data_IF_602016656024
#
_entry.id   IF_602016656024
#
_cell.length_a   1.000
_cell.length_b   1.000
_cell.length_c   1.000
_cell.angle_alpha   90.00
_cell.angle_beta   90.00
_cell.angle_gamma   90.00
#
_symmetry.space_group_name_H-M   'P 1'
#
loop_
_entity.id
_entity.type
_entity.pdbx_description
1 polymer ?
#
# COMPACT_ATOMS: atom_id res chain seq x y z
N UNK A 1 -14.47 11.44 5.58
CA UNK A 1 -13.57 10.33 6.37
C UNK A 1 -12.91 9.44 5.26
N UNK A 2 -11.98 9.90 6.08
CA UNK A 2 -10.49 9.34 5.41
C UNK A 2 -10.13 7.95 5.71
N UNK A 3 -10.58 7.15 4.51
CA UNK A 3 -10.65 5.82 4.50
C UNK A 3 -8.81 4.88 4.18
N UNK A 4 -7.80 4.26 4.83
CA UNK A 4 -7.51 3.24 4.72
C UNK A 4 -7.98 1.92 4.53
N UNK A 5 -7.90 1.43 3.33
CA UNK A 5 -9.15 -0.08 3.40
C UNK A 5 -8.00 -0.45 3.22
N UNK A 6 -7.98 -2.19 4.49
CA UNK A 6 -7.04 -3.13 4.52
C UNK A 6 -7.86 -4.03 3.95
N UNK A 7 -7.37 -5.20 3.02
CA UNK A 7 -7.92 -6.41 2.42
C UNK A 7 -6.77 -7.61 2.71
N UNK A 8 -6.98 -8.65 3.40
CA UNK A 8 -5.95 -9.51 3.58
C UNK A 8 -5.09 -9.40 4.94
N UNK A 9 -5.36 -8.64 5.77
CA UNK A 9 -4.70 -8.37 7.39
C UNK A 9 -4.69 -10.15 8.40
N UNK A 10 -5.48 -11.30 7.91
CA UNK A 10 -5.80 -12.34 8.35
C UNK A 10 -5.13 -12.74 8.50
N UNK A 11 -4.28 -12.71 7.71
CA UNK A 11 -2.47 -13.54 7.06
C UNK A 11 -1.72 -13.03 7.76
N UNK A 12 -1.67 -12.20 8.45
CA UNK A 12 -0.57 -11.20 9.49
C UNK A 12 -0.54 -11.64 11.01
N UNK A 13 0.84 -11.70 11.17
CA UNK A 13 0.79 -11.44 12.79
C UNK A 13 0.80 -10.18 13.24
N UNK A 14 0.93 -10.10 14.90
CA UNK A 14 0.60 -8.46 15.41
C UNK A 14 1.92 -7.68 15.51
N UNK A 15 3.05 -8.23 14.76
CA UNK A 15 4.45 -7.45 14.53
C UNK A 15 3.91 -6.73 13.13
N UNK A 16 3.28 -7.67 12.22
CA UNK A 16 3.39 -7.00 10.64
C UNK A 16 2.16 -5.95 10.72
N UNK A 17 1.66 -6.39 11.36
CA UNK A 17 0.09 -5.54 11.90
C UNK A 17 0.67 -4.20 12.17
N UNK A 18 1.66 -4.29 13.31
CA UNK A 18 2.28 -2.57 13.58
C UNK A 18 2.84 -2.21 12.57
N UNK A 19 3.50 -3.05 11.80
CA UNK A 19 4.44 -2.64 10.73
C UNK A 19 3.87 -1.47 9.87
N UNK A 20 2.33 -2.92 9.19
CA UNK A 20 1.09 -2.17 8.50
C UNK A 20 0.36 -0.90 8.74
N UNK A 21 0.38 -0.43 10.05
CA UNK A 21 -0.31 0.56 10.36
C UNK A 21 0.73 1.62 10.35
N UNK A 22 1.76 1.74 11.00
CA UNK A 22 2.97 2.65 10.80
C UNK A 22 3.14 3.19 9.50
N UNK A 23 3.46 2.07 8.70
CA UNK A 23 4.15 2.44 6.70
C UNK A 23 2.64 3.33 6.47
N UNK A 24 1.43 2.22 6.63
CA UNK A 24 0.68 3.06 5.98
C UNK A 24 0.22 4.20 6.38
N UNK A 25 0.15 4.63 7.90
CA UNK A 25 -0.17 6.09 8.11
C UNK A 25 0.79 6.72 7.35
N UNK A 26 2.12 6.80 7.62
CA UNK A 26 3.27 8.07 6.85
C UNK A 26 2.69 7.64 5.66
N UNK A 27 3.05 6.52 4.49
CA UNK A 27 2.46 6.66 3.36
C UNK A 27 1.23 7.87 2.80
N UNK A 28 0.42 7.46 4.03
CA UNK A 28 -1.43 8.00 3.32
C UNK A 28 -0.80 9.39 3.60
N UNK A 29 -0.48 9.96 3.99
CA UNK A 29 -0.01 11.49 4.34
C UNK A 29 0.80 11.91 3.72
N UNK A 30 1.99 10.99 2.97
CA UNK A 30 2.66 11.25 1.46
C UNK A 30 1.78 11.38 0.28
N UNK A 31 0.71 10.66 0.27
CA UNK A 31 -0.47 10.26 -1.12
C UNK A 31 -1.13 11.85 -0.82
N UNK A 32 -1.86 11.96 0.64
CA UNK A 32 -2.50 13.31 0.45
C UNK A 32 -2.03 14.31 0.11
N UNK A 33 -0.79 14.58 0.64
CA UNK A 33 0.15 15.64 0.48
C UNK A 33 0.67 15.79 -1.26
N UNK A 34 0.69 14.90 -1.83
CA UNK A 34 1.43 14.65 -3.46
C UNK A 34 -0.33 14.85 -4.06
N UNK A 35 -1.41 14.33 -3.66
CA UNK A 35 -2.64 14.59 -4.33
C UNK A 35 -3.62 15.99 -3.83
N UNK A 36 -3.01 16.60 -2.93
CA UNK A 36 -3.61 17.95 -2.38
C UNK A 36 -4.73 17.98 -2.51
N UNK A 37 -5.39 16.91 -2.15
CA UNK A 37 -6.87 16.37 -2.01
C UNK A 37 -7.42 15.58 -0.99
N UNK A 38 -8.35 16.14 -0.10
CA UNK A 38 -9.17 15.67 1.11
C UNK A 38 -9.54 14.07 0.85
N UNK A 39 -10.47 14.61 -0.37
CA UNK A 39 -11.22 12.73 -0.74
C UNK A 39 -10.14 11.85 -1.31
N UNK A 40 -9.08 11.47 -0.80
CA UNK A 40 -8.11 9.99 -1.20
C UNK A 40 -8.83 9.11 -0.75
N UNK A 41 -9.08 7.79 -1.15
CA UNK A 41 -9.47 6.35 -0.71
C UNK A 41 -7.97 5.86 -0.98
N UNK A 42 -7.31 5.03 -0.40
CA UNK A 42 -6.29 4.05 -0.31
C UNK A 42 -6.86 2.63 0.32
N UNK A 43 -6.75 1.62 -0.66
CA UNK A 43 -6.74 0.57 -0.43
C UNK A 43 -5.52 -0.39 -0.47
N UNK A 44 -4.87 -1.10 0.47
CA UNK A 44 -4.05 -2.21 0.45
C UNK A 44 -4.73 -3.70 0.18
N UNK A 45 -3.92 -4.75 -0.44
CA UNK A 45 -4.61 -5.17 -0.82
C UNK A 45 -3.13 -6.66 -0.59
N UNK A 46 -3.50 -7.65 0.80
CA UNK A 46 -2.13 -7.75 1.13
C UNK A 46 -2.66 -9.59 0.75
N UNK A 47 -1.53 -9.88 -0.12
CA UNK A 47 -1.86 -11.74 -0.27
C UNK A 47 -0.55 -12.38 0.31
N UNK A 48 -0.34 -13.90 1.12
CA UNK A 48 0.50 -14.44 1.78
C UNK A 48 0.43 -15.52 0.61
N UNK A 49 1.26 -15.94 0.01
CA UNK A 49 2.04 -17.05 -0.80
C UNK A 49 2.76 -18.17 0.50
N UNK A 50 2.32 -19.01 1.13
CA UNK A 50 3.32 -20.11 1.87
C UNK A 50 3.57 -21.20 0.31
N UNK A 51 5.30 -20.83 0.24
CA UNK A 51 6.05 -22.25 -0.29
C UNK A 51 6.34 -23.47 0.69
N UNK A 52 6.59 -24.58 -0.13
CA UNK A 52 6.84 -25.60 1.00
C UNK A 52 7.67 -25.12 2.04
N UNK A 53 7.69 -25.40 3.02
CA UNK A 53 8.54 -24.84 4.42
C UNK A 53 8.11 -23.29 5.67
N UNK A 54 8.46 -23.16 6.32
CA UNK A 54 8.30 -21.91 6.50
C UNK A 54 8.74 -20.54 5.89
N UNK A 55 9.12 -20.49 4.82
CA UNK A 55 8.97 -19.18 4.14
C UNK A 55 7.59 -18.37 3.40
N UNK A 56 7.39 -17.67 4.17
CA UNK A 56 6.02 -17.02 3.22
C UNK A 56 6.71 -16.24 2.31
N UNK A 57 5.63 -16.05 0.76
CA UNK A 57 6.08 -14.91 0.17
C UNK A 57 4.64 -13.82 -0.14
N UNK A 58 5.33 -12.34 0.32
CA UNK A 58 4.17 -10.94 -0.07
C UNK A 58 3.97 -10.64 -1.13
N UNK A 59 2.79 -10.73 -1.69
CA UNK A 59 1.77 -9.80 -2.37
C UNK A 59 1.57 -8.51 -2.09
N UNK A 60 1.49 -7.63 -1.81
CA UNK A 60 1.08 -6.72 -1.67
C UNK A 60 0.69 -5.10 -2.64
N UNK A 61 -0.91 -5.07 -2.83
CA UNK A 61 -1.02 -4.04 -3.92
C UNK A 61 -1.47 -2.96 -3.11
N UNK A 62 -1.00 -1.59 -3.57
CA UNK A 62 -1.64 -0.13 -3.24
C UNK A 62 -2.29 0.28 -4.44
N UNK A 63 -3.44 1.03 -4.31
CA UNK A 63 -4.33 1.44 -4.66
C UNK A 63 -4.87 2.72 -4.61
N UNK A 64 -4.62 3.47 -5.06
CA UNK A 64 -4.99 5.02 -4.36
C UNK A 64 -6.19 5.81 -5.21
N UNK A 65 -6.84 6.06 -5.15
CA UNK A 65 -8.61 6.71 -5.60
C UNK A 65 -8.10 7.87 -5.26
N UNK A 66 -7.96 8.65 -6.61
CA UNK A 66 -8.14 10.13 -6.12
C UNK A 66 -9.77 10.51 -7.01
N UNK A 67 -10.36 11.78 -6.40
CA UNK A 67 -11.43 12.22 -6.36
C UNK A 67 -11.91 12.85 -8.30
N UNK A 68 -10.76 12.88 -9.24
CA UNK A 68 -10.59 13.23 -10.54
C UNK A 68 -10.74 11.88 -11.39
N UNK A 69 -11.33 10.90 -11.03
CA UNK A 69 -11.44 9.55 -11.20
C UNK A 69 -9.90 8.73 -11.87
N UNK A 70 -8.80 9.35 -11.39
CA UNK A 70 -7.62 8.88 -11.77
C UNK A 70 -7.19 7.81 -10.03
N UNK A 71 -6.91 6.46 -11.10
CA UNK A 71 -6.55 5.52 -10.27
C UNK A 71 -5.43 5.24 -10.42
N UNK A 72 -4.59 4.96 -9.20
CA UNK A 72 -3.11 4.77 -8.96
C UNK A 72 -3.19 3.30 -8.82
N UNK A 73 -2.64 2.50 -9.24
CA UNK A 73 -2.38 1.06 -8.74
C UNK A 73 -1.10 0.51 -8.83
N UNK A 74 -0.37 0.37 -7.78
CA UNK A 74 0.90 -0.59 -8.32
C UNK A 74 0.37 -1.64 -6.88
N UNK A 75 1.52 -2.77 -7.55
CA UNK A 75 1.90 -3.74 -6.41
C UNK A 75 3.55 -4.24 -6.23
N UNK A 76 3.50 -5.57 -5.61
CA UNK A 76 5.25 -5.55 -5.72
C UNK A 76 4.93 -7.11 -4.67
N UNK A 77 6.16 -7.84 -5.01
CA UNK A 77 5.91 -9.22 -4.29
C UNK A 77 7.49 -9.50 -3.67
N UNK A 78 7.35 -9.54 -2.47
CA UNK A 78 8.74 -9.85 -1.45
C UNK A 78 8.66 -11.00 -0.54
N UNK A 79 9.71 -11.08 0.43
CA UNK A 79 9.69 -12.02 1.07
C UNK A 79 9.55 -11.80 2.25
N UNK A 80 9.73 -10.21 2.54
CA UNK A 80 9.74 -9.40 3.65
C UNK A 80 8.60 -8.79 3.52
N UNK A 81 7.92 -8.69 4.93
CA UNK A 81 6.32 -7.99 4.55
C UNK A 81 6.68 -6.49 4.54
N UNK A 82 7.56 -5.97 5.31
CA UNK A 82 8.03 -4.63 5.38
C UNK A 82 8.58 -4.02 3.90
N UNK A 83 9.09 -4.73 3.76
CA UNK A 83 9.67 -4.06 2.09
C UNK A 83 8.71 -4.23 0.88
N UNK A 84 7.78 -5.20 1.27
CA UNK A 84 6.85 -5.27 -0.13
C UNK A 84 5.55 -4.18 0.26
N UNK A 85 5.51 -3.86 1.36
CA UNK A 85 4.95 -2.42 1.76
C UNK A 85 5.27 -1.31 1.30
N UNK A 86 6.60 -1.39 1.35
CA UNK A 86 7.33 0.17 1.27
C UNK A 86 7.36 0.33 0.04
N UNK A 87 7.68 -0.67 -0.99
CA UNK A 87 8.07 -0.92 -2.21
C UNK A 87 6.80 -0.78 -3.37
N UNK A 88 5.13 -1.25 -2.69
CA UNK A 88 4.46 -0.93 -3.08
C UNK A 88 3.86 0.87 -3.18
N UNK A 89 4.08 1.20 -1.77
CA UNK A 89 3.57 2.58 -1.51
C UNK A 89 4.53 3.30 -2.34
N UNK A 90 5.67 2.99 -2.28
CA UNK A 90 6.95 4.29 -3.31
C UNK A 90 6.30 4.11 -4.39
N UNK A 91 6.24 2.77 -5.48
CA UNK A 91 5.13 2.76 -6.37
C UNK A 91 4.34 3.30 -6.92
N UNK A 92 3.42 3.42 -5.80
CA UNK A 92 2.31 4.10 -6.23
C UNK A 92 2.39 5.83 -6.09
N UNK A 93 3.19 6.24 -5.39
CA UNK A 93 4.08 7.44 -5.14
C UNK A 93 4.50 8.38 -5.99
N UNK A 94 5.11 7.25 -7.30
CA UNK A 94 6.12 7.79 -8.51
C UNK A 94 5.34 7.84 -9.38
N UNK A 95 4.15 7.01 -9.03
CA UNK A 95 3.48 6.67 -10.45
C UNK A 95 2.54 8.22 -10.31
N UNK A 96 2.13 8.34 -9.10
CA UNK A 96 1.44 10.01 -8.88
C UNK A 96 2.19 10.73 -9.24
N UNK A 97 3.42 11.02 -9.02
CA UNK A 97 4.16 11.80 -9.10
C UNK A 97 4.33 12.35 -11.01
N UNK A 98 4.93 11.09 -11.83
CA UNK A 98 5.10 10.66 -12.87
C UNK A 98 3.85 11.16 -13.74
N UNK A 99 2.79 11.12 -13.25
CA UNK A 99 1.27 11.29 -13.78
C UNK A 99 1.05 12.89 -13.95
N UNK A 100 1.17 14.00 -12.63
CA UNK A 100 1.34 15.11 -12.14
C UNK A 100 2.41 15.69 -13.47
N UNK A 101 3.49 15.58 -13.73
CA UNK A 101 4.56 15.97 -13.45
C UNK A 101 5.42 16.65 -12.67
N UNK A 102 5.72 15.99 -11.52
CA UNK A 102 6.30 16.35 -10.49
C UNK A 102 7.66 16.11 -10.14
#
# INVERSE_FOLDING_TARGET
>A
MNEIQYSGISDLNEEERDTLNEISSKSYEKIKNLLKKDDTTVSVHIKTYRQKGEKKKYSVTVKALAPATSIFRSGTTNWIFANALNDAFDRVQNEIKNHFKM
#
